data_IF_007832992049
#
_entry.id   IF_007832992049
#
_cell.length_a   1.000
_cell.length_b   1.000
_cell.length_c   1.000
_cell.angle_alpha   90.00
_cell.angle_beta   90.00
_cell.angle_gamma   90.00
#
_symmetry.space_group_name_H-M   'P 1'
#
loop_
_entity.id
_entity.type
_entity.pdbx_description
1 polymer ?
#
# COMPACT_ATOMS: atom_id res chain seq x y z
N UNK A 1 56.91 -25.44 -12.07
CA UNK A 1 55.93 -23.77 -11.87
C UNK A 1 55.59 -23.90 -10.25
N UNK A 2 55.90 -22.78 -9.90
CA UNK A 2 55.48 -22.24 -8.22
C UNK A 2 54.87 -21.72 -8.99
N UNK A 3 53.31 -22.03 -8.30
CA UNK A 3 51.54 -21.23 -8.32
C UNK A 3 51.90 -20.26 -7.62
N UNK A 4 52.14 -19.02 -7.91
CA UNK A 4 52.12 -17.65 -6.83
C UNK A 4 50.48 -17.81 -6.33
N UNK A 5 50.78 -17.84 -4.93
CA UNK A 5 49.09 -18.06 -4.64
C UNK A 5 49.11 -16.63 -3.92
N UNK A 6 48.89 -15.57 -4.38
CA UNK A 6 48.83 -14.35 -3.54
C UNK A 6 47.36 -14.29 -2.97
N UNK A 7 47.54 -14.39 -1.60
CA UNK A 7 46.56 -14.32 0.04
C UNK A 7 46.44 -13.02 -0.09
N UNK A 8 44.83 -12.60 0.31
CA UNK A 8 44.89 -11.14 0.99
C UNK A 8 45.40 -10.84 2.31
N UNK A 9 45.88 -10.12 2.49
CA UNK A 9 46.76 -10.24 3.90
C UNK A 9 45.49 -9.57 5.18
N UNK A 10 45.95 -9.70 6.16
CA UNK A 10 45.02 -9.11 7.24
C UNK A 10 44.57 -7.95 7.05
N UNK A 11 45.53 -6.96 6.90
CA UNK A 11 44.79 -5.46 6.82
C UNK A 11 44.18 -5.04 5.57
N UNK A 12 44.32 -5.46 4.39
CA UNK A 12 43.38 -5.20 3.42
C UNK A 12 41.76 -6.11 3.72
N UNK A 13 42.03 -6.98 4.50
CA UNK A 13 40.40 -7.12 5.31
C UNK A 13 40.00 -6.56 5.80
N UNK A 14 40.62 -6.21 6.93
CA UNK A 14 40.20 -5.04 7.78
C UNK A 14 40.05 -3.29 7.38
N UNK A 15 40.71 -3.08 6.17
CA UNK A 15 40.26 -1.87 5.54
C UNK A 15 39.47 -2.48 5.35
N UNK A 16 38.83 -3.11 4.32
CA UNK A 16 37.42 -3.35 3.10
C UNK A 16 36.34 -3.75 4.53
N UNK A 17 36.69 -3.96 5.17
CA UNK A 17 35.49 -3.81 6.61
C UNK A 17 35.09 -2.56 7.22
N UNK A 18 36.18 -1.92 7.22
CA UNK A 18 35.61 -0.22 7.22
C UNK A 18 35.27 0.48 6.23
N UNK A 19 35.73 0.46 5.70
CA UNK A 19 34.84 1.19 4.52
C UNK A 19 33.31 0.89 3.76
N UNK A 20 33.05 -0.61 3.97
CA UNK A 20 31.71 -0.98 3.86
C UNK A 20 31.23 -0.56 5.05
N UNK A 21 31.46 -1.23 6.25
CA UNK A 21 30.83 -0.12 7.25
C UNK A 21 30.38 1.09 7.37
N UNK A 22 31.47 1.96 7.26
CA UNK A 22 31.01 3.51 6.64
C UNK A 22 30.17 3.39 5.59
N UNK A 23 30.00 3.05 4.34
CA UNK A 23 28.96 2.78 3.87
C UNK A 23 27.98 2.43 3.63
N UNK A 24 27.58 1.48 4.40
CA UNK A 24 26.38 0.85 4.88
C UNK A 24 25.85 2.03 5.77
N UNK A 25 26.56 2.50 6.81
CA UNK A 25 25.86 3.77 7.74
C UNK A 25 25.17 4.34 6.82
N UNK A 26 25.79 5.02 5.91
CA UNK A 26 24.98 6.18 4.88
C UNK A 26 24.01 5.01 4.69
N UNK A 27 24.00 4.37 3.93
CA UNK A 27 23.21 3.57 2.94
C UNK A 27 22.11 3.42 3.63
N UNK A 28 21.97 2.49 4.90
CA UNK A 28 20.73 2.19 4.90
C UNK A 28 19.19 3.18 5.49
N UNK A 29 19.69 4.15 6.28
CA UNK A 29 18.80 4.89 6.15
C UNK A 29 18.34 5.85 5.38
N UNK A 30 18.99 5.56 4.31
CA UNK A 30 18.44 6.59 3.02
C UNK A 30 17.26 5.35 2.24
N UNK A 31 17.86 4.39 2.36
CA UNK A 31 16.86 3.05 1.74
C UNK A 31 15.69 2.94 2.54
N UNK A 32 15.45 2.74 3.56
CA UNK A 32 14.30 2.97 4.55
C UNK A 32 13.66 4.47 4.27
N UNK A 33 13.76 5.64 3.93
CA UNK A 33 12.92 6.19 3.33
C UNK A 33 12.73 6.42 1.90
N UNK A 34 13.42 5.79 1.05
CA UNK A 34 13.08 5.34 0.01
C UNK A 34 12.09 4.18 -0.04
N UNK A 35 11.99 3.44 0.72
CA UNK A 35 10.35 2.25 1.00
C UNK A 35 9.24 2.85 1.58
N UNK A 36 9.48 3.92 2.50
CA UNK A 36 8.59 4.33 3.35
C UNK A 36 7.58 5.39 2.10
N UNK A 37 8.70 6.19 1.55
CA UNK A 37 8.22 7.12 0.00
C UNK A 37 7.50 6.06 -1.15
N UNK A 38 7.85 4.87 -1.08
CA UNK A 38 7.13 4.26 -1.91
C UNK A 38 5.73 3.74 -1.56
N UNK A 39 5.78 3.07 -0.68
CA UNK A 39 4.77 2.82 0.43
C UNK A 39 3.60 3.63 0.15
N UNK A 40 3.61 5.01 0.99
CA UNK A 40 2.83 6.16 0.67
C UNK A 40 2.31 6.20 -0.75
N UNK A 41 3.19 6.73 -1.84
CA UNK A 41 3.05 6.94 -3.24
C UNK A 41 1.82 5.27 -3.48
N UNK A 42 2.13 4.22 -3.35
CA UNK A 42 1.17 3.37 -3.41
C UNK A 42 0.17 3.07 -2.83
N UNK A 43 -0.14 3.59 -1.97
CA UNK A 43 -1.48 3.94 -1.10
C UNK A 43 -2.16 4.72 -1.67
N UNK A 44 -1.49 6.16 -1.77
CA UNK A 44 -2.43 7.25 -2.80
C UNK A 44 -2.90 6.67 -4.43
N UNK A 45 -2.01 6.01 -5.22
CA UNK A 45 -2.19 5.45 -6.13
C UNK A 45 -3.44 4.64 -5.85
N UNK A 46 -4.04 3.82 -4.84
CA UNK A 46 -4.77 2.72 -4.54
C UNK A 46 -5.88 3.28 -4.04
N UNK A 47 -6.07 4.08 -3.42
CA UNK A 47 -6.80 5.26 -2.78
C UNK A 47 -7.43 6.10 -3.88
N UNK A 48 -6.48 6.66 -4.75
CA UNK A 48 -7.14 7.57 -6.03
C UNK A 48 -7.95 6.59 -7.05
N UNK A 49 -7.36 5.39 -7.46
CA UNK A 49 -7.88 4.68 -8.38
C UNK A 49 -9.93 3.99 -7.89
N UNK A 50 -9.57 3.78 -6.43
CA UNK A 50 -10.89 3.33 -5.75
C UNK A 50 -12.05 4.38 -6.09
N UNK A 51 -11.38 5.89 -5.55
CA UNK A 51 -12.25 7.03 -5.99
C UNK A 51 -12.58 7.70 -7.76
N UNK A 52 -11.94 7.39 -8.37
CA UNK A 52 -11.93 7.54 -9.80
C UNK A 52 -13.19 6.11 -10.13
N UNK A 53 -12.88 5.32 -9.61
CA UNK A 53 -13.95 3.95 -9.92
C UNK A 53 -15.13 4.26 -9.16
N UNK A 54 -15.22 4.94 -8.11
CA UNK A 54 -16.44 5.41 -7.38
C UNK A 54 -17.24 6.43 -8.04
N UNK A 55 -16.88 7.33 -8.58
CA UNK A 55 -17.48 8.24 -9.71
C UNK A 55 -17.85 7.76 -10.96
N UNK A 56 -17.01 6.60 -11.06
CA UNK A 56 -17.98 6.19 -12.55
C UNK A 56 -18.54 5.11 -12.28
N UNK A 57 -18.71 4.46 -11.16
CA UNK A 57 -19.83 3.64 -10.63
C UNK A 57 -21.04 4.77 -10.52
N UNK A 58 -20.66 5.65 -9.90
CA UNK A 58 -22.04 6.49 -9.56
C UNK A 58 -22.70 7.06 -10.80
N UNK A 59 -22.19 7.61 -11.77
CA UNK A 59 -22.47 8.15 -13.49
C UNK A 59 -23.09 6.68 -13.77
N UNK A 60 -22.50 5.86 -13.58
CA UNK A 60 -23.01 4.69 -14.51
C UNK A 60 -24.73 4.53 -13.85
N UNK A 61 -24.78 4.34 -12.33
CA UNK A 61 -25.94 4.34 -11.79
C UNK A 61 -27.00 5.65 -12.17
N UNK A 62 -26.28 6.64 -12.66
CA UNK A 62 -27.05 7.84 -12.67
C UNK A 62 -27.69 7.89 -14.23
N UNK A 63 -27.22 7.03 -15.07
CA UNK A 63 -27.33 6.57 -16.43
C UNK A 63 -28.49 5.71 -16.22
N UNK A 64 -28.51 4.54 -15.24
CA UNK A 64 -29.35 3.27 -15.38
C UNK A 64 -30.85 3.96 -14.45
N UNK A 65 -30.53 4.69 -13.13
CA UNK A 65 -31.85 4.78 -12.54
C UNK A 65 -32.49 5.87 -12.18
N UNK A 66 -31.36 7.20 -13.22
CA UNK A 66 -31.63 8.34 -12.48
C UNK A 66 -30.96 8.96 -11.65
N UNK A 67 -30.30 8.30 -10.37
CA UNK A 67 -29.85 8.59 -9.05
C UNK A 67 -28.11 7.93 -9.29
N UNK A 68 -27.14 9.22 -8.39
CA UNK A 68 -26.37 8.49 -7.75
C UNK A 68 -26.14 7.47 -6.56
N UNK A 69 -25.74 6.44 -7.20
CA UNK A 69 -25.70 5.37 -6.09
C UNK A 69 -24.14 4.83 -5.90
N UNK A 70 -24.35 4.82 -4.79
CA UNK A 70 -22.45 4.78 -4.48
C UNK A 70 -22.69 2.73 -3.22
N UNK A 71 -21.38 2.02 -4.28
CA UNK A 71 -21.42 0.43 -3.69
C UNK A 71 -21.22 0.66 -2.20
N UNK A 72 -21.87 -0.71 -1.48
CA UNK A 72 -21.63 -0.86 -0.02
C UNK A 72 -19.91 -0.68 0.40
N UNK A 73 -19.41 -1.72 -0.63
CA UNK A 73 -17.94 -1.98 -0.61
C UNK A 73 -17.54 -1.02 -1.91
N UNK A 74 -16.22 -0.20 -1.05
CA UNK A 74 -15.52 0.58 -2.22
C UNK A 74 -15.05 -0.04 -3.53
N UNK A 75 -14.54 -1.13 -2.87
CA UNK A 75 -13.80 -2.19 -3.75
C UNK A 75 -14.56 -2.93 -5.09
N UNK A 76 -15.79 -3.16 -5.06
CA UNK A 76 -16.80 -3.53 -5.76
C UNK A 76 -17.03 -2.72 -7.02
N UNK A 77 -16.73 -0.76 -6.83
CA UNK A 77 -16.75 -0.05 -8.04
C UNK A 77 -15.04 -0.41 -9.00
N UNK A 78 -14.14 -1.13 -8.58
CA UNK A 78 -13.27 -1.35 -9.45
C UNK A 78 -13.49 -2.68 -10.07
N UNK A 79 -12.72 -2.26 -11.39
CA UNK A 79 -12.78 -3.73 -12.39
C UNK A 79 -12.41 -4.86 -12.10
N UNK A 80 -10.90 -4.39 -11.10
CA UNK A 80 -10.07 -5.65 -10.89
C UNK A 80 -9.28 -5.30 -9.25
N UNK A 81 -9.32 -5.85 -7.98
CA UNK A 81 -9.47 -5.14 -6.45
C UNK A 81 -7.90 -5.51 -6.71
N UNK A 82 -6.93 -4.63 -5.24
CA UNK A 82 -5.71 -5.06 -5.81
C UNK A 82 -5.24 -6.43 -4.96
N UNK A 83 -4.41 -7.19 -5.60
CA UNK A 83 -4.38 -8.63 -5.31
C UNK A 83 -3.88 -8.87 -3.76
N UNK A 84 -3.92 -8.11 -2.97
CA UNK A 84 -3.43 -7.99 -1.61
C UNK A 84 -4.55 -7.78 -1.28
N UNK A 85 -6.04 -7.67 -1.68
CA UNK A 85 -6.99 -7.27 -1.07
C UNK A 85 -7.86 -8.21 -0.79
N UNK A 86 -8.10 -8.65 0.95
CA UNK A 86 -8.89 -9.54 1.63
C UNK A 86 -10.56 -9.39 2.00
N UNK A 87 -11.54 -10.05 1.41
CA UNK A 87 -13.02 -9.54 1.83
C UNK A 87 -12.99 -10.23 3.30
N UNK A 88 -12.72 -10.03 4.46
CA UNK A 88 -13.02 -10.75 5.62
C UNK A 88 -13.62 -10.06 6.44
N UNK A 89 -14.31 -8.58 5.97
CA UNK A 89 -14.62 -7.59 7.13
C UNK A 89 -14.05 -7.18 8.52
N UNK A 90 -12.91 -8.07 8.35
CA UNK A 90 -11.28 -7.45 9.77
C UNK A 90 -10.01 -6.30 9.19
N UNK A 91 -9.61 -5.60 9.99
CA UNK A 91 -8.54 -4.74 9.95
C UNK A 91 -7.24 -5.46 8.96
N UNK A 92 -6.83 -4.36 8.01
CA UNK A 92 -6.11 -5.66 7.86
C UNK A 92 -4.97 -6.00 8.83
N UNK A 93 -3.96 -7.23 8.61
CA UNK A 93 -3.50 -7.95 9.76
C UNK A 93 -2.30 -8.53 9.19
N UNK A 94 -2.41 -8.14 7.62
CA UNK A 94 -1.01 -8.79 7.16
C UNK A 94 -0.42 -8.11 6.10
N UNK A 95 1.16 -8.14 5.86
CA UNK A 95 1.81 -7.31 4.92
C UNK A 95 1.13 -7.05 3.58
N UNK A 96 0.89 -6.10 3.55
CA UNK A 96 0.05 -5.31 2.27
C UNK A 96 -1.07 -5.16 2.12
N UNK A 97 -1.53 -5.80 3.36
CA UNK A 97 -3.00 -6.10 2.94
C UNK A 97 -3.99 -5.13 2.98
N UNK A 98 -4.54 -4.92 2.02
CA UNK A 98 -6.36 -4.01 1.63
C UNK A 98 -7.50 -5.16 2.45
N UNK A 99 -8.24 -4.27 3.38
CA UNK A 99 -9.83 -4.70 3.51
C UNK A 99 -10.49 -3.18 3.56
N UNK A 100 -11.75 -3.82 3.63
CA UNK A 100 -12.87 -3.24 4.23
C UNK A 100 -13.53 -3.93 5.53
N UNK A 101 -13.59 -2.74 6.52
CA UNK A 101 -14.34 -3.15 7.28
C UNK A 101 -16.23 -2.37 6.92
N UNK A 102 -17.10 -2.88 7.30
CA UNK A 102 -18.01 -2.31 7.50
C UNK A 102 -18.52 -1.56 8.45
N UNK A 103 -19.51 -1.24 8.65
CA UNK A 103 -19.83 0.02 10.39
C UNK A 103 -20.30 1.15 10.22
N UNK A 104 -20.07 1.69 11.07
CA UNK A 104 -20.44 3.70 11.08
C UNK A 104 -19.56 4.05 12.11
N UNK A 105 -18.55 4.83 11.59
CA UNK A 105 -18.44 4.59 10.40
C UNK A 105 -17.58 3.47 9.06
N UNK A 106 -17.94 3.22 8.04
CA UNK A 106 -17.11 2.30 7.31
C UNK A 106 -15.38 2.70 6.70
N UNK A 107 -14.88 1.85 6.93
CA UNK A 107 -12.97 2.28 6.49
C UNK A 107 -12.56 1.35 5.63
N UNK A 108 -11.88 1.88 4.55
CA UNK A 108 -10.72 0.88 3.68
C UNK A 108 -9.69 1.04 4.96
N UNK A 109 -8.62 -0.23 5.02
CA UNK A 109 -7.45 -0.44 5.75
C UNK A 109 -6.74 -0.89 4.70
N UNK A 110 -5.55 -0.82 5.08
CA UNK A 110 -4.29 -1.17 5.08
C UNK A 110 -2.92 -1.32 5.43
N UNK A 111 -2.41 -2.23 5.66
CA UNK A 111 -0.82 -2.36 7.13
C UNK A 111 0.08 -2.85 5.84
N UNK A 112 1.41 -1.53 6.04
CA UNK A 112 3.00 -2.31 5.20
C UNK A 112 2.79 -2.66 5.95
N UNK A 113 4.75 -3.22 4.99
CA UNK A 113 5.27 -4.14 5.67
C UNK A 113 6.13 -4.09 6.83
N UNK A 114 6.10 -2.70 7.75
CA UNK A 114 6.54 -2.66 8.93
C UNK A 114 5.68 -2.54 10.26
N UNK A 115 4.79 -3.25 9.63
CA UNK A 115 3.23 -3.55 10.38
C UNK A 115 2.53 -2.56 10.81
N UNK A 116 2.82 -1.24 10.60
CA UNK A 116 2.08 0.04 9.88
C UNK A 116 0.39 -0.09 10.20
N UNK A 117 -0.62 0.38 10.34
CA UNK A 117 -1.66 0.59 9.87
C UNK A 117 -2.17 1.48 9.73
N UNK A 118 -3.02 2.02 8.49
CA UNK A 118 -3.81 3.14 7.98
C UNK A 118 -5.20 3.12 7.40
N UNK A 119 -6.30 3.29 7.48
CA UNK A 119 -6.74 3.51 7.28
C UNK A 119 -8.03 4.73 6.70
N UNK A 120 -8.55 4.90 5.84
CA UNK A 120 -9.22 5.99 5.04
C UNK A 120 -11.05 5.62 5.67
N UNK A 121 -11.71 6.62 5.60
CA UNK A 121 -13.23 6.62 6.14
C UNK A 121 -13.94 6.26 4.52
N UNK A 122 -14.72 5.75 5.02
CA UNK A 122 -15.66 5.59 3.34
C UNK A 122 -17.54 5.70 3.54
N UNK A 123 -17.93 6.98 3.17
CA UNK A 123 -19.31 7.27 3.44
C UNK A 123 -19.56 7.26 2.54
N UNK A 124 -20.83 6.36 2.25
CA UNK A 124 -21.80 6.21 1.01
C UNK A 124 -22.66 7.13 1.11
N UNK A 125 -23.15 7.67 2.02
CA UNK A 125 -24.00 8.75 1.98
C UNK A 125 -25.12 8.20 2.85
N UNK A 126 -26.33 8.96 2.50
CA UNK A 126 -27.52 8.02 2.73
C UNK A 126 -28.44 7.85 1.75
N UNK A 127 -28.81 7.02 1.05
CA UNK A 127 -29.41 6.62 -0.39
C UNK A 127 -30.75 6.82 -0.20
N UNK A 128 -31.18 8.06 0.67
CA UNK A 128 -32.35 8.00 1.17
C UNK A 128 -33.44 8.41 -0.34
N UNK A 129 -34.18 8.03 -1.29
CA UNK A 129 -34.57 8.16 -2.23
C UNK A 129 -35.74 9.69 -2.15
N UNK A 130 -35.36 10.46 -1.32
CA UNK A 130 -35.40 11.90 -1.49
C UNK A 130 -34.85 12.85 -1.82
N UNK A 131 -35.30 13.57 -2.97
CA UNK A 131 -34.29 14.38 -3.41
C UNK A 131 -33.48 14.84 -2.45
#
# INVERSE_FOLDING_TARGET
MKKNRNGFTLIELIMVMIILGVLAAVAIPRYLDTIENAEVASEDAVISNIRGALENYAIHKLLDSGRRIWPDNPFDALSEAPQTYTLDGTIADSDQEWTFVDGSPAYITHQRSDNSRFRWEYDKGINTGTD
#
